data_IF_626881706814
#
_entry.id   IF_626881706814
#
_cell.length_a   1.000
_cell.length_b   1.000
_cell.length_c   1.000
_cell.angle_alpha   90.00
_cell.angle_beta   90.00
_cell.angle_gamma   90.00
#
_symmetry.space_group_name_H-M   'P 1'
#
loop_
_entity.id
_entity.type
_entity.pdbx_description
1 polymer ?
#
# COMPACT_ATOMS: atom_id res chain seq x y z
N UNK A 1 -24.50 6.57 5.18
CA UNK A 1 -22.95 6.71 5.44
C UNK A 1 -22.04 5.62 5.14
N UNK A 2 -21.06 5.86 4.27
CA UNK A 2 -20.15 4.51 4.00
C UNK A 2 -19.21 4.88 4.81
N UNK A 3 -18.87 3.82 5.67
CA UNK A 3 -17.32 3.91 6.78
C UNK A 3 -16.25 3.28 5.55
N UNK A 4 -14.78 3.98 5.98
CA UNK A 4 -13.87 3.49 5.39
C UNK A 4 -13.64 2.16 6.43
N UNK A 5 -14.29 0.78 5.70
CA UNK A 5 -13.61 -0.47 6.05
C UNK A 5 -12.22 -0.51 6.28
N UNK A 6 -11.26 -0.62 5.13
CA UNK A 6 -10.44 -0.70 5.39
C UNK A 6 -9.19 -0.43 6.40
N UNK A 7 -9.45 0.99 6.66
CA UNK A 7 -8.64 1.90 7.80
C UNK A 7 -9.26 1.66 9.15
N UNK A 8 -10.59 1.59 9.25
CA UNK A 8 -11.53 0.61 10.96
C UNK A 8 -10.75 -0.57 11.22
N UNK A 9 -10.30 -1.44 10.03
CA UNK A 9 -10.13 -2.69 10.33
C UNK A 9 -8.63 -2.57 10.80
N UNK A 10 -7.94 -1.16 10.17
CA UNK A 10 -6.75 -0.91 10.57
C UNK A 10 -6.25 -0.93 11.89
N UNK A 11 -7.21 0.65 12.15
CA UNK A 11 -6.92 1.16 13.32
C UNK A 11 -7.59 0.37 14.37
N UNK A 12 -8.52 -0.39 14.55
CA UNK A 12 -9.06 -1.29 14.76
C UNK A 12 -9.41 -2.99 15.34
N UNK A 13 -8.28 -3.63 15.24
CA UNK A 13 -7.49 -4.89 14.75
C UNK A 13 -8.94 -5.88 15.80
N UNK A 14 -9.90 -5.86 16.71
CA UNK A 14 -10.24 -6.08 17.15
C UNK A 14 -11.93 -6.58 16.69
N UNK A 15 -12.21 -5.28 15.36
CA UNK A 15 -13.43 -5.00 14.72
C UNK A 15 -13.58 -6.89 13.66
N UNK A 16 -14.76 -7.12 13.91
CA UNK A 16 -14.90 -8.26 13.05
C UNK A 16 -16.00 -8.28 12.03
N UNK A 17 -16.85 -7.18 11.73
CA UNK A 17 -17.50 -7.07 11.31
C UNK A 17 -17.86 -5.48 11.02
N UNK A 18 -18.66 -4.96 10.01
CA UNK A 18 -18.82 -3.32 9.82
C UNK A 18 -20.28 -3.13 8.88
N UNK A 19 -21.27 -3.00 9.09
CA UNK A 19 -22.63 -2.25 9.00
C UNK A 19 -22.30 -0.83 8.59
N UNK A 20 -22.60 -0.25 7.11
CA UNK A 20 -21.98 0.59 7.24
C UNK A 20 -23.28 1.57 7.95
N UNK A 21 -24.25 1.49 8.06
CA UNK A 21 -25.42 2.65 8.06
C UNK A 21 -25.26 2.20 9.84
N UNK A 22 -25.05 1.01 10.80
CA UNK A 22 -24.92 1.06 12.07
C UNK A 22 -23.51 1.15 12.43
N UNK A 23 -22.71 0.82 12.18
CA UNK A 23 -21.21 0.93 13.21
C UNK A 23 -20.50 -0.39 12.73
N UNK A 24 -19.54 -0.34 13.71
CA UNK A 24 -18.67 -1.62 13.80
C UNK A 24 -19.00 -2.58 15.26
N UNK A 25 -18.72 -3.99 14.96
CA UNK A 25 -18.78 -4.51 15.72
C UNK A 25 -17.47 -5.75 16.36
N UNK A 26 -17.59 -6.22 17.37
CA UNK A 26 -16.37 -7.02 18.30
C UNK A 26 -16.55 -8.49 18.32
N UNK A 27 -18.03 -8.75 18.17
CA UNK A 27 -18.63 -9.61 18.23
C UNK A 27 -19.43 -10.10 17.97
N UNK A 28 -20.24 -11.15 17.90
CA UNK A 28 -21.65 -11.64 18.15
C UNK A 28 -22.46 -11.62 19.20
N UNK A 29 -23.55 -11.42 18.94
CA UNK A 29 -24.37 -10.67 17.90
C UNK A 29 -23.57 -9.20 17.68
N UNK A 30 -24.19 -8.65 16.52
CA UNK A 30 -23.96 -7.28 16.37
C UNK A 30 -25.03 -6.44 16.70
N UNK A 31 -24.52 -6.08 17.77
CA UNK A 31 -26.07 -5.29 18.45
C UNK A 31 -24.90 -3.76 19.67
N UNK A 32 -25.65 -2.99 20.12
CA UNK A 32 -24.82 -2.40 20.72
C UNK A 32 -24.14 -2.98 21.86
N UNK A 33 -24.07 -4.08 22.36
CA UNK A 33 -23.43 -4.88 23.68
C UNK A 33 -22.04 -5.03 22.59
N UNK A 34 -21.50 -5.27 21.60
CA UNK A 34 -20.54 -5.47 21.46
C UNK A 34 -19.81 -4.82 20.22
N UNK A 35 -20.74 -3.11 20.33
CA UNK A 35 -20.38 -1.96 18.86
C UNK A 35 -18.93 -1.46 19.60
N UNK A 36 -18.15 -1.20 18.76
CA UNK A 36 -17.11 -0.58 18.44
C UNK A 36 -17.28 1.16 18.77
N UNK A 37 -16.79 1.55 19.66
CA UNK A 37 -16.54 3.35 20.01
C UNK A 37 -15.75 3.90 18.73
N UNK A 38 -16.16 4.59 17.50
CA UNK A 38 -15.65 4.47 16.19
C UNK A 38 -15.14 6.28 16.59
N UNK A 39 -13.81 6.40 16.44
CA UNK A 39 -12.95 8.01 16.55
C UNK A 39 -12.46 8.30 15.38
N UNK A 40 -13.07 9.35 14.90
CA UNK A 40 -13.15 9.49 13.61
C UNK A 40 -11.06 10.22 13.07
N UNK A 41 -10.50 10.50 13.94
CA UNK A 41 -8.75 11.14 14.12
C UNK A 41 -8.46 9.41 14.41
N UNK A 42 -8.61 8.31 14.62
CA UNK A 42 -8.04 7.02 14.52
C UNK A 42 -8.29 6.75 12.85
N UNK A 43 -8.79 6.69 12.81
CA UNK A 43 -9.09 6.16 11.04
C UNK A 43 -9.12 7.26 9.94
N UNK A 44 -8.67 8.40 10.56
CA UNK A 44 -8.02 8.91 9.50
C UNK A 44 -6.33 8.97 9.51
N UNK A 45 -5.92 8.56 11.02
CA UNK A 45 -4.59 8.06 10.91
C UNK A 45 -4.28 6.97 9.98
N UNK A 46 -4.88 5.83 10.53
CA UNK A 46 -4.86 4.68 9.68
C UNK A 46 -5.33 4.81 7.75
N UNK A 47 -6.27 5.83 7.92
CA UNK A 47 -5.95 6.01 6.38
C UNK A 47 -4.62 6.79 5.62
N UNK A 48 -4.04 7.25 6.61
CA UNK A 48 -2.65 8.00 6.13
C UNK A 48 -1.85 6.75 5.78
N UNK A 49 -2.00 5.67 6.78
CA UNK A 49 -0.80 4.77 7.14
C UNK A 49 -1.12 3.77 5.99
N UNK A 50 -2.86 3.27 5.49
CA UNK A 50 -2.77 2.59 4.20
C UNK A 50 -1.68 3.04 3.39
N UNK A 51 -3.00 3.93 2.92
CA UNK A 51 -1.87 5.03 1.40
C UNK A 51 -0.69 5.28 1.23
N UNK A 52 0.20 5.10 2.49
CA UNK A 52 1.43 5.48 2.21
C UNK A 52 2.06 3.88 2.17
N UNK A 53 1.71 2.69 2.87
CA UNK A 53 1.56 1.68 2.52
C UNK A 53 1.63 0.90 0.92
N UNK A 54 0.18 1.74 0.30
CA UNK A 54 0.04 1.08 -1.09
C UNK A 54 0.96 2.11 -1.81
N UNK A 55 1.33 3.25 -1.49
CA UNK A 55 2.57 4.06 -2.22
C UNK A 55 3.58 3.91 -2.63
N UNK A 56 4.07 2.77 -1.65
CA UNK A 56 5.34 1.98 -1.31
C UNK A 56 5.45 1.19 -2.30
N UNK A 57 4.16 0.18 -2.40
CA UNK A 57 3.76 -1.03 -3.46
C UNK A 57 3.90 -0.55 -4.80
N UNK A 58 3.30 0.62 -5.22
CA UNK A 58 2.79 0.88 -5.64
C UNK A 58 4.12 1.30 -6.83
N UNK A 59 4.94 2.47 -5.92
CA UNK A 59 6.54 2.55 -7.09
C UNK A 59 7.14 1.52 -7.09
N UNK A 60 7.08 0.22 -6.33
CA UNK A 60 8.18 -0.86 -6.71
C UNK A 60 7.70 -1.55 -8.11
N UNK A 61 6.15 -1.91 -8.33
CA UNK A 61 5.52 -2.27 -9.47
C UNK A 61 5.61 -1.46 -10.48
N UNK A 62 5.95 -0.22 -10.45
CA UNK A 62 5.83 1.03 -11.36
C UNK A 62 6.94 0.60 -11.94
N UNK A 63 8.23 0.79 -11.00
CA UNK A 63 10.05 0.38 -11.57
C UNK A 63 9.96 -0.66 -12.34
N UNK A 64 9.33 -1.93 -11.55
CA UNK A 64 9.60 -3.53 -11.83
C UNK A 64 8.84 -3.70 -13.46
N UNK A 65 7.85 -2.64 -13.89
CA UNK A 65 7.52 -2.81 -15.13
C UNK A 65 8.13 -2.14 -15.66
N UNK A 66 8.73 -1.14 -15.81
CA UNK A 66 10.04 -0.04 -16.46
C UNK A 66 10.89 -0.80 -16.88
N UNK A 67 11.36 -1.85 -16.17
CA UNK A 67 12.75 -2.25 -16.38
C UNK A 67 12.64 -3.66 -17.22
N UNK A 68 13.71 -3.45 -18.42
CA UNK A 68 13.84 -4.85 -19.26
C UNK A 68 13.92 -5.84 -18.95
N UNK A 69 13.53 -7.24 -19.25
CA UNK A 69 14.16 -8.38 -18.62
C UNK A 69 15.27 -8.61 -18.15
N UNK A 70 15.48 -10.04 -17.13
CA UNK A 70 16.58 -9.88 -16.42
C UNK A 70 17.71 -10.47 -17.53
N UNK A 71 17.40 -10.86 -18.66
CA UNK A 71 17.85 -11.53 -19.89
C UNK A 71 18.97 -10.48 -20.61
N UNK A 72 17.61 -9.76 -20.93
CA UNK A 72 18.19 -8.26 -21.26
C UNK A 72 18.87 -7.63 -20.47
N UNK A 73 18.81 -7.20 -19.68
CA UNK A 73 20.25 -5.91 -18.41
C UNK A 73 20.69 -7.23 -18.31
N UNK A 74 21.25 -8.24 -18.41
CA UNK A 74 22.73 -8.96 -17.92
C UNK A 74 23.45 -9.28 -19.25
N UNK A 75 22.62 -8.98 -20.42
CA UNK A 75 23.34 -8.74 -21.32
C UNK A 75 24.20 -7.54 -22.07
N UNK A 76 23.20 -6.20 -21.37
CA UNK A 76 23.57 -4.83 -21.19
C UNK A 76 24.78 -5.28 -20.03
N UNK A 77 25.04 -5.45 -19.50
CA UNK A 77 25.97 -5.40 -18.19
C UNK A 77 26.77 -6.20 -18.98
N UNK A 78 26.91 -7.41 -19.58
CA UNK A 78 27.95 -7.89 -20.52
C UNK A 78 28.83 -7.06 -21.60
N UNK A 79 28.19 -6.13 -22.41
CA UNK A 79 28.72 -5.72 -23.45
C UNK A 79 29.11 -4.11 -23.03
N UNK A 80 28.47 -3.42 -21.99
CA UNK A 80 28.75 -2.16 -21.56
C UNK A 80 29.26 -1.52 -19.94
N UNK A 81 29.43 -2.94 -19.13
CA UNK A 81 29.50 -2.96 -18.29
C UNK A 81 28.42 -1.97 -17.14
N UNK A 82 29.00 -3.04 -15.62
CA UNK A 82 27.85 -2.33 -14.27
C UNK A 82 27.66 -0.65 -14.64
N UNK A 83 28.78 0.17 -14.63
CA UNK A 83 28.30 1.60 -14.50
C UNK A 83 27.36 2.59 -15.83
N UNK A 84 27.61 1.44 -16.82
CA UNK A 84 26.72 1.98 -17.51
C UNK A 84 25.25 1.80 -17.78
N UNK A 85 25.58 0.06 -16.93
CA UNK A 85 24.17 -0.39 -17.00
C UNK A 85 22.95 1.05 -15.61
N UNK A 86 23.91 0.91 -14.33
CA UNK A 86 23.22 1.72 -13.61
C UNK A 86 23.19 3.01 -14.00
N UNK A 87 23.60 3.96 -14.96
CA UNK A 87 22.86 4.84 -15.81
C UNK A 87 22.18 4.88 -16.77
N UNK A 88 21.96 4.20 -17.89
CA UNK A 88 21.19 4.11 -18.68
C UNK A 88 20.19 3.30 -18.60
N UNK A 89 20.59 2.02 -17.43
CA UNK A 89 18.86 1.37 -17.43
C UNK A 89 18.32 1.16 -15.83
N UNK A 90 19.38 1.16 -14.11
CA UNK A 90 18.53 1.83 -13.47
C UNK A 90 18.34 3.07 -13.24
N UNK A 91 19.00 4.17 -12.77
CA UNK A 91 18.84 5.22 -12.84
C UNK A 91 17.73 6.23 -13.24
N UNK A 92 16.87 5.87 -15.31
CA UNK A 92 16.10 6.68 -15.49
C UNK A 92 14.71 5.73 -14.76
N UNK A 93 14.71 4.36 -14.47
CA UNK A 93 13.52 4.39 -14.10
C UNK A 93 13.43 4.35 -11.90
N UNK A 94 14.11 4.72 -11.69
CA UNK A 94 14.39 5.04 -10.46
C UNK A 94 14.25 6.69 -10.27
N UNK A 95 14.47 7.84 -10.95
CA UNK A 95 14.37 8.74 -11.31
C UNK A 95 12.61 8.89 -11.54
N UNK A 96 12.06 8.20 -12.13
CA UNK A 96 10.50 8.23 -12.60
C UNK A 96 9.96 7.80 -12.11
N UNK A 97 10.01 6.91 -11.28
CA UNK A 97 9.97 6.56 -10.01
C UNK A 97 10.25 6.56 -8.84
N UNK A 98 10.34 7.93 -7.89
CA UNK A 98 10.87 7.73 -6.94
C UNK A 98 10.50 7.50 -5.30
N UNK A 99 10.94 7.25 -4.80
CA UNK A 99 10.26 6.06 -3.43
C UNK A 99 9.80 7.23 -2.85
N UNK A 100 8.36 7.12 -2.06
CA UNK A 100 7.65 7.75 -1.66
C UNK A 100 7.92 8.45 -0.04
#
# INVERSE_FOLDING_TARGET
MNYDHEAIYKAYPDVIYIQDDLGAYTDFPYDDTNKKTLVQSDIDAARVTLDAEYAAIKYQDDRRSEYPDWGTQLDYIYHNGIDKWKTDIVDPVKKKYPKP
#
